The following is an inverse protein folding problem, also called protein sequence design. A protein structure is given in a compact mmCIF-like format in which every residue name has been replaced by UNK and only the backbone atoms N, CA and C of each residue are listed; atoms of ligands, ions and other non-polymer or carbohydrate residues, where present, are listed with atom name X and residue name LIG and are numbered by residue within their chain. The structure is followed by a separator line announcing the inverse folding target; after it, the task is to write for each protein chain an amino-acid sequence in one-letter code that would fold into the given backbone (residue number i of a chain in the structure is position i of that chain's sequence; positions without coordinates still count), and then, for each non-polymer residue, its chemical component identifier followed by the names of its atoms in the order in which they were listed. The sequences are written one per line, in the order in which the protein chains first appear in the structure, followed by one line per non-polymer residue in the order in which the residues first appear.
data_IF_148101158236
#
_entry.id   IF_148101158236
#
_cell.length_a   1.000
_cell.length_b   1.000
_cell.length_c   1.000
_cell.angle_alpha   90.00
_cell.angle_beta   90.00
_cell.angle_gamma   90.00
#
_symmetry.space_group_name_H-M   'P 1'
#
loop_
_entity.id
_entity.type
_entity.pdbx_description
1 polymer ?
#
# COMPACT_ATOMS: atom_id res chain seq x y z
N UNK A 1 41.68 12.28 9.83
CA UNK A 1 42.05 11.19 10.11
C UNK A 1 41.14 10.68 10.93
N UNK A 2 39.97 9.54 11.25
CA UNK A 2 39.32 9.65 11.81
C UNK A 2 40.20 8.94 13.67
N UNK A 3 39.67 9.12 14.61
CA UNK A 3 40.09 9.32 15.97
C UNK A 3 39.50 7.63 16.44
N UNK A 4 39.88 7.23 17.53
CA UNK A 4 39.36 6.48 18.60
C UNK A 4 37.75 6.74 19.22
N UNK A 5 38.44 8.01 19.51
CA UNK A 5 36.34 8.79 19.97
C UNK A 5 35.40 8.78 18.87
N UNK A 6 35.84 9.05 17.46
CA UNK A 6 34.98 8.68 16.36
C UNK A 6 34.15 7.74 16.39
N UNK A 7 34.77 6.47 16.73
CA UNK A 7 34.44 5.41 17.08
C UNK A 7 33.27 4.71 17.93
N UNK A 8 33.76 5.58 18.90
CA UNK A 8 33.06 4.79 20.36
C UNK A 8 32.01 6.26 20.74
N UNK A 9 31.53 7.01 19.86
CA UNK A 9 30.76 8.18 19.65
C UNK A 9 28.63 7.57 20.37
N UNK A 10 29.16 6.60 19.98
CA UNK A 10 27.76 6.15 20.11
C UNK A 10 27.51 5.80 21.53
N UNK A 11 25.70 5.50 21.94
CA UNK A 11 25.07 5.42 23.36
C UNK A 11 25.71 4.35 23.91
N UNK A 12 26.48 4.34 25.35
CA UNK A 12 26.98 3.04 25.85
C UNK A 12 25.68 1.83 25.62
N UNK A 13 25.74 0.94 25.54
CA UNK A 13 24.79 -0.49 25.83
C UNK A 13 24.88 -0.68 27.26
N UNK A 14 23.54 -0.39 27.46
CA UNK A 14 23.42 0.06 29.12
C UNK A 14 21.74 0.04 29.27
N UNK A 15 21.10 -0.93 28.75
CA UNK A 15 19.68 -0.40 28.32
C UNK A 15 18.82 -0.97 30.18
N UNK A 16 17.88 -0.49 30.59
CA UNK A 16 17.00 -0.53 31.93
C UNK A 16 16.64 -2.07 31.44
N UNK A 17 16.36 -2.63 32.85
CA UNK A 17 15.42 -3.87 32.34
C UNK A 17 13.92 -3.61 32.30
N UNK A 18 13.40 -4.82 31.45
CA UNK A 18 11.86 -4.54 31.03
C UNK A 18 11.25 -4.95 32.30
N UNK A 19 9.97 -4.43 32.37
CA UNK A 19 9.35 -4.88 33.12
C UNK A 19 7.65 -5.05 32.67
N UNK A 20 7.53 -5.16 31.69
CA UNK A 20 6.34 -5.41 31.16
C UNK A 20 5.66 -4.00 31.30
N UNK A 21 5.76 -2.73 31.64
CA UNK A 21 5.20 -1.63 31.57
C UNK A 21 5.55 -0.19 30.82
N UNK A 22 6.76 -0.99 30.03
CA UNK A 22 7.09 0.21 28.59
C UNK A 22 6.12 0.39 27.74
N UNK A 23 6.08 2.03 27.64
CA UNK A 23 5.48 2.18 26.16
C UNK A 23 6.03 1.26 24.69
N UNK A 24 5.40 1.33 23.49
CA UNK A 24 6.13 0.97 22.00
C UNK A 24 7.25 1.44 22.39
N UNK A 25 7.42 3.26 22.12
CA UNK A 25 8.29 4.48 22.04
C UNK A 25 9.53 3.94 22.61
N UNK A 26 8.84 4.02 24.15
CA UNK A 26 10.32 3.58 25.12
C UNK A 26 10.68 2.14 25.21
N UNK A 27 10.29 1.03 24.32
CA UNK A 27 10.86 -0.14 24.05
C UNK A 27 12.01 -0.20 22.98
N UNK A 28 11.28 0.85 21.92
CA UNK A 28 12.52 1.34 20.96
C UNK A 28 13.44 1.75 21.52
N UNK A 29 13.34 2.82 22.35
CA UNK A 29 14.34 3.95 22.68
C UNK A 29 15.14 3.10 23.96
N UNK A 30 14.90 2.03 24.76
CA UNK A 30 15.30 1.40 25.77
C UNK A 30 16.53 0.80 25.48
N UNK A 31 15.59 -0.78 25.03
CA UNK A 31 15.93 -1.96 24.10
C UNK A 31 16.37 -2.50 22.58
N UNK A 32 16.03 -1.49 21.83
CA UNK A 32 16.31 -2.12 20.46
C UNK A 32 17.67 -1.59 19.64
N UNK A 33 18.80 -1.59 20.45
CA UNK A 33 19.86 -1.00 20.61
C UNK A 33 20.70 -1.45 19.29
N UNK A 34 20.53 -2.32 18.99
CA UNK A 34 21.62 -3.37 18.09
C UNK A 34 21.06 -4.37 17.02
N UNK A 35 21.59 -4.41 15.91
CA UNK A 35 21.14 -5.76 15.18
C UNK A 35 19.86 -5.15 14.87
N UNK A 36 19.28 -5.93 14.21
CA UNK A 36 17.56 -5.45 12.95
C UNK A 36 16.89 -4.96 14.43
N UNK A 37 16.66 -5.49 15.98
CA UNK A 37 16.40 -4.21 16.41
C UNK A 37 16.58 -2.74 16.85
N UNK A 38 17.95 -2.76 16.43
CA UNK A 38 18.57 -1.09 16.23
C UNK A 38 17.96 -0.78 15.20
N UNK A 39 18.54 -1.64 13.22
CA UNK A 39 17.48 -1.21 12.32
C UNK A 39 16.14 -0.73 12.48
N UNK A 40 15.18 -1.36 13.19
CA UNK A 40 14.05 -1.11 13.45
C UNK A 40 14.23 0.24 13.92
N UNK A 41 14.91 0.40 14.97
CA UNK A 41 14.73 1.88 15.68
C UNK A 41 15.04 2.82 14.87
N UNK A 42 16.02 2.83 13.70
CA UNK A 42 16.69 3.91 13.42
C UNK A 42 15.84 3.99 12.17
N UNK A 43 14.88 2.74 11.67
CA UNK A 43 13.62 2.73 10.99
C UNK A 43 12.40 3.81 11.40
N UNK A 44 12.28 3.67 12.48
CA UNK A 44 11.34 4.60 13.57
C UNK A 44 11.74 5.87 13.60
N UNK A 45 13.25 5.93 13.74
CA UNK A 45 13.31 7.34 13.82
C UNK A 45 13.43 7.92 12.73
N UNK A 46 14.01 7.46 11.57
CA UNK A 46 13.83 8.31 10.37
C UNK A 46 12.48 8.45 9.86
N UNK A 47 11.61 7.81 10.00
CA UNK A 47 10.02 7.99 9.70
C UNK A 47 9.31 9.40 10.58
N UNK A 48 10.02 9.14 11.94
CA UNK A 48 9.11 10.15 12.56
C UNK A 48 9.80 11.28 12.53
N UNK A 49 10.98 11.81 12.51
CA UNK A 49 11.85 12.75 12.77
C UNK A 49 12.19 13.27 10.97
N UNK A 50 12.39 12.69 10.54
CA UNK A 50 12.78 13.07 9.00
C UNK A 50 11.46 12.92 7.68
N UNK A 51 11.02 11.73 7.93
CA UNK A 51 9.97 11.64 6.65
C UNK A 51 8.86 12.55 6.89
N UNK A 52 8.32 12.42 8.13
CA UNK A 52 6.45 13.16 8.50
C UNK A 52 7.31 14.85 8.87
N UNK A 53 8.49 15.32 8.56
CA UNK A 53 8.36 16.88 8.43
C UNK A 53 7.54 17.77 7.33
N UNK A 54 6.93 18.84 7.67
CA UNK A 54 6.25 19.32 7.03
C UNK A 54 6.25 19.76 5.07
N UNK A 55 7.92 19.56 5.05
CA UNK A 55 8.07 19.85 3.87
C UNK A 55 8.59 18.53 2.59
N UNK A 56 8.51 17.25 3.35
CA UNK A 56 8.46 15.96 3.02
C UNK A 56 6.87 15.38 2.08
N UNK A 57 7.18 15.26 1.18
CA UNK A 57 6.29 14.23 0.21
C UNK A 57 6.39 12.87 0.70
N UNK A 58 6.01 11.91 1.25
CA UNK A 58 5.48 10.68 1.60
C UNK A 58 4.96 9.55 0.69
N UNK A 59 5.60 8.40 -0.60
CA UNK A 59 5.17 7.54 -1.37
C UNK A 59 5.41 6.55 -0.04
N UNK A 60 4.39 5.60 -0.12
CA UNK A 60 4.13 3.80 0.24
C UNK A 60 4.14 2.66 -1.18
N UNK A 61 5.25 1.53 -0.67
CA UNK A 61 5.00 0.73 -1.66
C UNK A 61 4.96 -0.60 -0.53
N UNK A 62 3.58 -0.97 -1.06
CA UNK A 62 2.99 -1.96 -0.59
C UNK A 62 3.09 -3.73 -1.75
N UNK A 63 3.59 -4.46 -0.81
CA UNK A 63 3.31 -5.80 -1.63
C UNK A 63 2.96 -7.16 -0.52
N UNK A 64 3.38 -8.22 -1.17
CA UNK A 64 2.45 -9.24 -0.05
C UNK A 64 1.27 -9.79 0.33
N UNK A 65 0.95 -9.94 1.47
CA UNK A 65 -0.65 -9.72 1.89
C UNK A 65 -0.86 -8.97 2.75
N UNK A 66 -0.34 -7.60 2.31
CA UNK A 66 -0.62 -7.10 3.65
C UNK A 66 -2.27 -6.45 3.62
N UNK A 67 -2.82 -6.23 3.28
CA UNK A 67 -4.14 -5.90 3.28
C UNK A 67 -4.85 -7.34 3.83
N UNK A 68 -5.32 -8.43 3.56
CA UNK A 68 -5.57 -9.76 3.97
C UNK A 68 -5.20 -9.73 5.53
N UNK A 69 -3.91 -9.79 5.94
CA UNK A 69 -3.57 -9.55 7.20
C UNK A 69 -4.17 -8.52 7.72
N UNK A 70 -4.74 -7.85 7.46
CA UNK A 70 -5.82 -6.74 8.44
C UNK A 70 -4.78 -5.15 8.68
N UNK A 71 -3.57 -5.00 8.40
CA UNK A 71 -3.07 -4.22 8.07
C UNK A 71 -3.41 -2.74 7.27
N UNK A 72 -4.11 -3.06 6.50
CA UNK A 72 -4.76 -1.94 5.59
C UNK A 72 -6.08 -1.29 6.77
N UNK A 73 -6.52 -1.58 7.58
CA UNK A 73 -7.11 -1.33 8.72
C UNK A 73 -6.38 -1.07 10.16
N UNK A 74 -5.40 -1.67 10.65
CA UNK A 74 -4.54 -1.75 11.80
C UNK A 74 -3.55 -0.94 11.52
N UNK A 75 -2.96 0.17 10.33
CA UNK A 75 -1.84 0.74 10.45
C UNK A 75 -1.97 1.44 9.03
N UNK A 76 -2.31 1.37 7.91
CA UNK A 76 -2.21 1.73 6.64
C UNK A 76 -3.48 3.11 6.89
N UNK A 77 -4.49 2.82 7.24
CA UNK A 77 -5.89 4.12 7.51
C UNK A 77 -5.47 4.58 8.21
N UNK A 78 -5.13 4.30 9.44
CA UNK A 78 -4.70 5.39 10.37
C UNK A 78 -3.71 6.55 9.56
N UNK A 79 -2.34 5.63 9.29
CA UNK A 79 -1.68 6.52 8.51
C UNK A 79 -1.92 7.80 7.37
N UNK A 80 -2.92 7.41 6.19
CA UNK A 80 -3.95 7.81 5.13
C UNK A 80 -4.65 8.98 6.15
N UNK A 81 -5.54 8.35 7.07
CA UNK A 81 -6.36 9.72 7.92
C UNK A 81 -5.21 10.79 8.46
N UNK A 82 -3.97 10.77 9.28
CA UNK A 82 -3.08 11.37 9.62
C UNK A 82 -2.41 12.57 8.18
N UNK A 83 -2.68 12.16 7.58
CA UNK A 83 -2.04 12.81 6.01
C UNK A 83 -0.17 12.43 6.08
N UNK A 84 -0.12 11.48 6.58
CA UNK A 84 1.52 11.04 6.62
C UNK A 84 1.60 9.80 4.97
N UNK A 85 0.98 9.68 4.58
CA UNK A 85 1.00 8.69 3.37
C UNK A 85 0.36 9.80 1.83
N UNK A 86 1.12 10.22 1.24
CA UNK A 86 0.46 11.26 0.08
C UNK A 86 0.59 10.76 -0.94
N UNK A 87 0.75 9.22 -1.48
CA UNK A 87 0.70 8.78 -2.16
C UNK A 87 1.17 7.14 -2.19
N UNK A 88 0.27 6.25 -2.72
CA UNK A 88 0.34 4.39 -2.92
C UNK A 88 0.63 3.70 -4.08
N UNK A 89 1.95 3.08 -4.38
CA UNK A 89 2.04 1.82 -4.94
C UNK A 89 1.63 0.67 -4.39
N UNK A 90 0.99 -0.09 -4.93
CA UNK A 90 0.47 -1.31 -4.40
C UNK A 90 0.31 -2.48 -5.26
N UNK A 91 0.30 -3.50 -4.95
CA UNK A 91 -0.16 -4.73 -5.93
C UNK A 91 -1.87 -5.08 -6.17
N UNK A 92 -2.02 -5.11 -7.44
CA UNK A 92 -3.50 -4.93 -7.34
C UNK A 92 -4.61 -6.72 -6.48
N UNK A 93 -3.46 -6.93 -6.16
CA UNK A 93 -4.14 -7.87 -5.45
C UNK A 93 -4.43 -7.29 -3.65
N UNK A 94 -3.50 -6.68 -2.94
CA UNK A 94 -3.83 -6.02 -1.92
C UNK A 94 -4.92 -5.05 -2.02
N UNK A 95 -5.24 -4.01 -2.86
CA UNK A 95 -6.26 -3.61 -3.50
C UNK A 95 -7.87 -4.54 -3.60
N UNK A 96 -7.73 -5.45 -4.65
CA UNK A 96 -8.58 -6.38 -4.20
C UNK A 96 -9.25 -7.14 -3.12
N UNK A 97 -8.20 -7.78 -2.74
CA UNK A 97 -8.34 -8.35 -1.51
C UNK A 97 -8.60 -7.68 0.02
N UNK A 98 -8.44 -5.76 -0.34
CA UNK A 98 -8.71 -4.82 0.66
C UNK A 98 -10.29 -4.66 0.89
N UNK A 99 -10.99 -4.55 -0.48
CA UNK A 99 -12.32 -4.63 -1.24
C UNK A 99 -13.33 -5.88 -0.60
N UNK A 100 -12.95 -6.85 -0.01
CA UNK A 100 -13.86 -8.06 0.74
C UNK A 100 -14.30 -7.58 2.09
N UNK A 101 -13.17 -6.42 2.70
CA UNK A 101 -13.87 -5.84 3.62
C UNK A 101 -14.18 -4.24 3.65
N UNK A 102 -14.17 -3.86 2.46
CA UNK A 102 -15.36 -2.79 2.62
C UNK A 102 -16.44 -3.32 2.06
N UNK A 103 -16.80 -4.32 1.18
CA UNK A 103 -18.00 -5.06 1.04
C UNK A 103 -18.54 -5.82 1.92
N UNK A 104 -17.91 -6.10 3.58
CA UNK A 104 -18.77 -6.61 4.51
C UNK A 104 -18.23 -7.99 4.52
N UNK A 105 -17.30 -8.74 3.57
CA UNK A 105 -17.14 -9.49 3.44
C UNK A 105 -16.11 -9.96 4.80
N UNK A 106 -15.75 -11.20 4.82
CA UNK A 106 -14.90 -12.05 5.94
C UNK A 106 -13.86 -13.27 5.69
N UNK A 107 -12.47 -12.40 6.16
CA UNK A 107 -11.54 -13.57 5.99
C UNK A 107 -10.90 -13.73 7.34
N UNK A 108 -10.38 -15.09 7.76
CA UNK A 108 -10.03 -15.43 8.74
C UNK A 108 -8.63 -16.18 8.58
N UNK A 109 -8.09 -16.06 10.43
CA UNK A 109 -6.81 -16.29 10.42
C UNK A 109 -6.92 -17.88 10.28
N UNK A 110 -6.44 -18.97 9.26
CA UNK A 110 -5.93 -20.42 9.28
C UNK A 110 -4.85 -20.71 9.36
N UNK A 111 -4.62 -21.60 9.06
CA UNK A 111 -3.24 -22.56 9.20
C UNK A 111 -2.09 -22.55 8.14
N UNK A 112 -0.68 -22.18 7.56
CA UNK A 112 -0.43 -23.02 6.62
C UNK A 112 -0.25 -24.24 6.23
N UNK A 113 -0.32 -24.77 7.43
CA UNK A 113 -0.21 -26.53 7.36
C UNK A 113 -1.19 -27.26 6.81
N UNK A 114 -2.60 -26.54 6.59
CA UNK A 114 -3.56 -27.52 6.15
C UNK A 114 -3.77 -27.86 4.65
N UNK A 115 -4.46 -28.78 4.41
CA UNK A 115 -4.46 -29.70 3.59
C UNK A 115 -5.47 -28.89 1.93
N UNK A 116 -4.25 -28.44 0.92
CA UNK A 116 -5.02 -27.75 -0.30
C UNK A 116 -6.14 -28.54 -0.95
N UNK A 117 -6.01 -29.95 -1.04
CA UNK A 117 -7.46 -30.83 -1.38
C UNK A 117 -8.75 -30.57 -0.44
N UNK A 118 -8.59 -30.84 0.56
CA UNK A 118 -9.42 -30.90 1.82
C UNK A 118 -10.04 -29.30 1.81
N UNK A 119 -9.19 -28.28 1.73
CA UNK A 119 -9.67 -26.62 1.28
C UNK A 119 -10.14 -26.51 0.23
N UNK A 120 -9.94 -27.18 -0.40
CA UNK A 120 -10.94 -27.03 -2.29
C UNK A 120 -12.02 -28.19 -2.31
N UNK A 121 -11.69 -28.53 -1.53
CA UNK A 121 -13.32 -30.16 -1.39
C UNK A 121 -14.64 -29.28 -0.36
N UNK A 122 -14.04 -28.35 0.17
CA UNK A 122 -14.70 -27.70 1.28
C UNK A 122 -15.18 -26.27 0.58
N UNK A 123 -14.97 -26.00 -0.49
CA UNK A 123 -14.78 -24.25 -1.00
C UNK A 123 -14.02 -22.94 -0.14
N UNK A 124 -12.83 -23.35 -0.10
CA UNK A 124 -12.02 -22.93 0.90
C UNK A 124 -11.05 -22.53 0.01
N UNK A 125 -10.39 -21.03 -0.01
CA UNK A 125 -9.61 -20.20 -0.66
C UNK A 125 -8.55 -20.12 0.24
N UNK A 126 -7.24 -20.20 0.32
CA UNK A 126 -6.33 -19.29 1.41
C UNK A 126 -5.68 -18.76 0.33
N UNK A 127 -4.41 -17.61 1.42
CA UNK A 127 -3.42 -16.97 1.15
C UNK A 127 -2.96 -16.93 2.53
N UNK A 128 -1.43 -18.38 2.30
CA UNK A 128 -0.77 -18.91 2.90
C UNK A 128 -1.99 -19.23 4.36
N UNK A 129 -2.29 -18.84 5.89
CA UNK A 129 -2.27 -18.81 6.70
C UNK A 129 -3.50 -18.32 7.23
N UNK A 130 -4.03 -17.41 5.51
CA UNK A 130 -5.59 -16.61 5.64
C UNK A 130 -6.04 -17.70 4.73
N UNK A 131 -7.47 -17.84 5.61
CA UNK A 131 -8.62 -18.75 4.68
C UNK A 131 -9.77 -17.72 4.31
N UNK A 132 -10.74 -17.93 3.40
CA UNK A 132 -12.41 -17.51 3.50
C UNK A 132 -12.62 -18.53 1.89
N UNK A 133 -14.18 -18.26 2.56
CA UNK A 133 -15.07 -18.77 1.50
C UNK A 133 -14.92 -18.29 0.08
N UNK A 134 -15.20 -19.40 -0.76
CA UNK A 134 -14.90 -19.08 -2.17
C UNK A 134 -15.90 -18.02 -2.77
N UNK A 135 -16.64 -17.80 -1.99
CA UNK A 135 -18.20 -17.36 -2.80
C UNK A 135 -17.73 -15.49 -2.25
N UNK A 136 -16.79 -15.58 -1.28
CA UNK A 136 -16.14 -14.14 -1.48
C UNK A 136 -15.09 -13.06 -2.07
N UNK A 137 -15.03 -14.22 -3.06
CA UNK A 137 -14.17 -14.01 -4.49
C UNK A 137 -15.36 -13.61 -5.73
N UNK A 138 -16.20 -14.57 -5.40
CA UNK A 138 -17.46 -14.02 -6.62
C UNK A 138 -18.07 -13.36 -6.24
N UNK A 139 -18.32 -12.80 -5.18
CA UNK A 139 -18.93 -11.95 -4.63
C UNK A 139 -18.41 -10.34 -5.25
N UNK A 140 -17.21 -10.30 -4.52
CA UNK A 140 -16.25 -9.18 -4.91
C UNK A 140 -15.73 -8.65 -6.81
N UNK A 141 -15.64 -10.01 -7.06
CA UNK A 141 -15.61 -10.17 -8.95
C UNK A 141 -16.64 -9.51 -9.60
N UNK A 142 -17.85 -9.94 -8.79
CA UNK A 142 -19.16 -9.57 -9.38
C UNK A 142 -19.61 -7.85 -9.22
N UNK A 143 -19.38 -7.60 -8.00
CA UNK A 143 -19.03 -6.17 -7.47
C UNK A 143 -18.20 -5.38 -8.11
N UNK A 144 -17.62 -5.83 -8.29
CA UNK A 144 -15.98 -5.22 -9.16
C UNK A 144 -16.34 -4.99 -10.63
N UNK A 145 -17.02 -6.08 -11.46
CA UNK A 145 -17.65 -5.63 -12.72
C UNK A 145 -18.63 -4.78 -12.80
N UNK A 146 -19.39 -4.63 -12.24
CA UNK A 146 -20.80 -4.16 -12.18
C UNK A 146 -20.47 -2.81 -11.47
N UNK A 147 -19.34 -2.28 -11.16
CA UNK A 147 -19.06 -1.00 -11.02
C UNK A 147 -18.73 -0.44 -11.92
N UNK A 148 -17.61 -1.28 -12.75
CA UNK A 148 -16.30 -1.33 -13.74
C UNK A 148 -17.18 -0.83 -15.05
N UNK A 149 -18.63 -1.33 -15.21
CA UNK A 149 -19.19 -1.17 -16.39
C UNK A 149 -20.14 0.14 -16.33
N UNK A 150 -20.10 0.97 -15.43
CA UNK A 150 -20.31 1.99 -14.85
C UNK A 150 -19.64 3.10 -16.38
N UNK A 151 -20.62 4.45 -16.84
CA UNK A 151 -20.19 5.23 -17.33
C UNK A 151 -19.07 5.82 -17.70
N UNK A 152 -18.74 6.51 -15.98
CA UNK A 152 -17.10 7.18 -15.87
C UNK A 152 -16.19 5.95 -16.05
N UNK A 153 -16.49 4.43 -16.13
CA UNK A 153 -15.38 3.64 -16.20
C UNK A 153 -14.98 3.29 -17.89
N UNK A 154 -16.02 3.85 -18.88
CA UNK A 154 -16.08 3.33 -20.26
C UNK A 154 -15.33 4.28 -20.51
N UNK A 155 -13.90 4.12 -20.52
CA UNK A 155 -12.40 5.03 -21.03
C UNK A 155 -11.40 4.36 -20.74
N UNK A 156 -10.42 5.26 -21.33
CA UNK A 156 -8.73 5.15 -20.83
C UNK A 156 -8.57 6.12 -19.77
N UNK A 157 -7.63 5.32 -18.60
CA UNK A 157 -7.52 6.18 -17.06
C UNK A 157 -6.42 5.63 -16.58
N UNK A 158 -5.52 5.91 -15.62
CA UNK A 158 -4.82 5.76 -14.80
C UNK A 158 -5.07 4.65 -13.85
N UNK A 159 -4.21 3.75 -12.99
CA UNK A 159 -4.77 3.08 -12.38
C UNK A 159 -5.07 3.66 -11.07
N UNK A 160 -4.06 4.87 -10.55
CA UNK A 160 -4.72 6.11 -9.24
C UNK A 160 -6.20 6.11 -9.61
N UNK A 161 -6.57 6.63 -11.25
CA UNK A 161 -7.83 7.18 -11.17
C UNK A 161 -9.24 5.92 -11.43
N UNK A 162 -8.75 4.81 -11.96
CA UNK A 162 -9.61 3.64 -11.44
C UNK A 162 -9.71 3.68 -10.01
N UNK A 163 -8.68 3.25 -9.27
CA UNK A 163 -8.05 2.50 -7.49
C UNK A 163 -9.73 4.40 -6.97
N UNK A 164 -9.92 5.55 -7.24
CA UNK A 164 -10.05 6.75 -7.01
C UNK A 164 -11.46 6.52 -6.78
N UNK A 165 -12.07 5.49 -8.12
CA UNK A 165 -13.81 5.98 -8.48
C UNK A 165 -13.74 4.39 -8.01
N UNK A 166 -13.13 3.27 -8.16
CA UNK A 166 -13.69 2.31 -7.40
C UNK A 166 -13.46 2.70 -5.70
N UNK A 167 -12.78 3.15 -5.19
CA UNK A 167 -12.90 3.46 -3.64
C UNK A 167 -14.28 4.30 -3.34
N UNK A 168 -14.82 5.49 -4.16
CA UNK A 168 -15.87 6.07 -3.51
C UNK A 168 -16.81 4.82 -3.85
N UNK A 169 -16.99 4.02 -4.78
CA UNK A 169 -17.62 3.20 -4.76
C UNK A 169 -18.10 1.58 -3.26
N UNK A 170 -16.44 1.85 -3.32
CA UNK A 170 -16.56 0.69 -1.98
C UNK A 170 -17.01 1.14 -0.73
N UNK A 171 -16.54 3.18 -0.75
CA UNK A 171 -17.14 3.86 0.63
C UNK A 171 -18.73 4.03 0.76
N UNK A 172 -19.39 3.80 -0.32
CA UNK A 172 -20.28 3.90 -0.41
C UNK A 172 -21.28 2.65 -0.13
N UNK A 173 -20.47 1.65 0.14
CA UNK A 173 -20.96 0.36 0.25
C UNK A 173 -20.60 0.31 1.74
N UNK A 174 -19.45 0.64 2.26
CA UNK A 174 -19.01 0.29 3.86
C UNK A 174 -20.38 1.40 4.39
N UNK A 175 -20.67 2.63 4.20
CA UNK A 175 -21.72 3.10 4.75
C UNK A 175 -22.93 3.18 4.26
N UNK A 176 -23.80 2.18 3.10
CA UNK A 176 -25.06 1.25 3.53
C UNK A 176 -24.67 -0.12 4.31
N UNK A 177 -23.69 -0.60 4.61
CA UNK A 177 -23.67 -1.74 5.43
C UNK A 177 -23.31 -1.29 7.12
N UNK A 178 -23.47 0.13 7.39
CA UNK A 178 -22.76 0.36 8.19
C UNK A 178 -21.62 0.19 9.21
N UNK A 179 -20.55 -0.17 8.11
CA UNK A 179 -19.45 -0.50 8.40
C UNK A 179 -18.14 0.87 8.21
N UNK A 180 -17.27 1.06 8.80
CA UNK A 180 -16.66 2.05 8.50
C UNK A 180 -14.54 1.53 8.68
N UNK A 181 -14.20 2.45 8.14
CA UNK A 181 -12.68 2.28 7.91
C UNK A 181 -12.27 0.83 7.64
N UNK A 182 -12.44 0.29 6.85
CA UNK A 182 -12.67 -1.21 6.70
C UNK A 182 -12.01 -1.51 4.99
N UNK A 183 -11.35 -0.92 4.39
CA UNK A 183 -11.12 -0.30 3.30
C UNK A 183 -10.03 0.53 2.78
N UNK A 184 -8.63 0.54 2.35
CA UNK A 184 -7.91 1.44 2.37
C UNK A 184 -8.42 2.44 1.01
N UNK A 185 -8.70 1.47 -0.31
CA UNK A 185 -9.19 2.25 -1.07
C UNK A 185 -10.40 2.88 -0.91
N UNK A 186 -11.57 2.75 0.04
CA UNK A 186 -12.63 3.44 0.78
C UNK A 186 -11.99 4.92 1.08
N UNK A 187 -10.93 4.78 2.40
CA UNK A 187 -10.56 5.87 3.11
C UNK A 187 -9.90 6.76 2.32
N UNK A 188 -8.39 6.08 1.41
CA UNK A 188 -7.82 6.76 0.04
C UNK A 188 -8.72 7.42 -1.02
N UNK A 189 -9.83 7.23 -1.24
CA UNK A 189 -10.53 8.00 -1.88
C UNK A 189 -11.28 9.10 -1.49
N UNK A 190 -11.78 9.09 0.01
CA UNK A 190 -12.17 9.71 1.17
C UNK A 190 -11.06 10.90 1.41
N UNK A 191 -9.81 11.04 1.02
CA UNK A 191 -8.64 11.72 1.54
C UNK A 191 -7.57 12.00 0.15
N UNK A 192 -8.36 11.75 -1.18
CA UNK A 192 -7.71 11.74 -2.15
C UNK A 192 -5.98 11.74 -2.68
N UNK A 193 -5.89 10.34 -1.77
CA UNK A 193 -4.39 9.71 -1.75
C UNK A 193 -4.57 8.54 -3.04
N UNK A 194 -4.00 9.43 -3.98
CA UNK A 194 -3.99 8.47 -5.14
C UNK A 194 -3.45 7.19 -4.85
N UNK A 195 -3.47 6.33 -5.52
CA UNK A 195 -2.66 4.35 -5.38
C UNK A 195 -3.15 4.14 -6.12
N UNK A 196 -1.91 3.67 -6.86
CA UNK A 196 -1.33 2.95 -8.30
C UNK A 196 -1.05 1.51 -8.15
N UNK A 197 -1.26 0.86 -9.13
CA UNK A 197 -0.98 -0.35 -9.16
C UNK A 197 0.09 -0.99 -10.94
N UNK A 198 1.80 -0.92 -10.21
CA UNK A 198 2.41 -1.04 -10.77
C UNK A 198 2.57 -2.10 -12.22
N UNK A 199 1.85 -3.69 -11.87
CA UNK A 199 1.09 -4.30 -12.98
C UNK A 199 -0.42 -4.91 -12.91
N UNK A 200 -1.82 -3.83 -13.54
CA UNK A 200 -2.46 -3.67 -13.47
C UNK A 200 -3.32 -5.05 -13.81
N UNK A 201 -2.80 -6.27 -14.92
CA UNK A 201 -3.07 -6.95 -15.34
C UNK A 201 -2.89 -7.98 -14.21
N UNK A 202 -2.14 -8.28 -13.61
CA UNK A 202 -1.58 -8.89 -12.06
C UNK A 202 -2.61 -9.16 -11.35
N UNK A 203 -4.01 -9.30 -11.04
CA UNK A 203 -4.53 -9.30 -10.09
C UNK A 203 -5.90 -9.50 -10.11
N UNK A 204 -7.06 -9.98 -9.70
CA UNK A 204 -8.34 -10.06 -9.97
C UNK A 204 -9.31 -8.72 -10.37
N UNK A 205 -8.75 -7.82 -9.87
CA UNK A 205 -9.48 -6.28 -10.72
C UNK A 205 -8.92 -6.28 -11.95
N UNK A 206 -7.63 -6.96 -12.33
CA UNK A 206 -7.16 -6.82 -13.84
C UNK A 206 -7.74 -7.68 -14.56
N UNK A 207 -7.86 -9.29 -14.23
CA UNK A 207 -8.69 -10.00 -14.51
C UNK A 207 -10.19 -10.00 -15.30
N UNK A 208 -11.09 -9.10 -14.42
CA UNK A 208 -12.49 -8.45 -14.43
C UNK A 208 -12.25 -7.85 -15.61
N UNK A 209 -11.71 -6.58 -15.28
CA UNK A 209 -11.42 -5.63 -16.58
C UNK A 209 -11.16 -6.61 -17.81
N UNK A 210 -9.91 -7.49 -18.23
CA UNK A 210 -10.03 -7.96 -18.99
C UNK A 210 -10.79 -8.79 -19.44
N UNK A 211 -12.17 -9.67 -18.76
CA UNK A 211 -13.26 -10.41 -19.03
C UNK A 211 -14.09 -9.44 -19.63
N UNK A 212 -14.31 -7.63 -19.42
CA UNK A 212 -15.28 -7.15 -19.34
C UNK A 212 -15.07 -6.14 -20.97
N UNK A 213 -13.14 -6.53 -21.33
CA UNK A 213 -13.29 -6.01 -22.72
C UNK A 213 -13.43 -6.43 -23.68
N UNK A 214 -13.66 -8.08 -23.47
CA UNK A 214 -13.78 -8.78 -24.42
C UNK A 214 -15.61 -8.82 -24.78
N UNK A 215 -16.24 -8.31 -24.05
CA UNK A 215 -17.76 -8.08 -23.95
C UNK A 215 -17.76 -6.50 -24.42
N UNK A 216 -16.68 -5.90 -25.18
CA UNK A 216 -17.47 -4.69 -25.56
C UNK A 216 -17.04 -2.94 -24.66
N UNK A 217 -16.26 -3.30 -23.03
CA UNK A 217 -15.90 -2.50 -22.24
C UNK A 217 -14.94 -1.55 -22.87
N UNK A 218 -15.02 -0.02 -22.47
CA UNK A 218 -14.06 0.45 -23.26
C UNK A 218 -13.10 1.03 -21.96
N UNK A 219 -13.21 0.39 -20.77
CA UNK A 219 -12.02 0.45 -19.92
C UNK A 219 -10.74 0.10 -19.94
N UNK A 220 -10.24 0.80 -20.71
CA UNK A 220 -8.30 0.92 -20.42
C UNK A 220 -7.61 1.05 -19.30
N UNK A 221 -6.73 0.63 -18.80
CA UNK A 221 -6.05 1.37 -17.32
C UNK A 221 -4.45 1.50 -18.25
N UNK A 222 -4.19 2.55 -18.16
CA UNK A 222 -3.11 3.51 -18.51
C UNK A 222 -1.93 3.62 -17.88
N UNK A 223 -0.76 2.20 -18.02
CA UNK A 223 0.32 2.35 -16.86
C UNK A 223 1.30 3.61 -17.52
N UNK A 224 1.26 3.83 -18.43
CA UNK A 224 2.14 5.35 -18.85
C UNK A 224 1.40 6.44 -18.28
N UNK A 225 0.28 6.66 -17.98
CA UNK A 225 -0.14 8.15 -17.22
C UNK A 225 0.34 8.10 -15.85
N UNK A 226 0.78 6.97 -14.92
CA UNK A 226 0.93 6.53 -14.24
C UNK A 226 2.28 6.77 -13.54
N UNK A 227 2.75 6.20 -14.74
CA UNK A 227 4.76 6.93 -14.50
C UNK A 227 4.57 8.10 -14.60
N UNK A 228 3.72 8.77 -15.35
CA UNK A 228 4.08 10.45 -15.64
C UNK A 228 3.51 10.86 -14.61
N UNK A 229 2.33 10.67 -13.89
CA UNK A 229 1.80 11.27 -12.57
C UNK A 229 2.87 11.18 -11.34
N UNK A 230 3.38 9.83 -11.02
CA UNK A 230 3.97 9.78 -9.82
C UNK A 230 5.38 10.39 -10.08
N UNK A 231 5.95 10.63 -11.53
CA UNK A 231 7.33 11.48 -11.75
C UNK A 231 7.28 12.49 -11.02
N UNK A 232 5.86 12.81 -11.82
CA UNK A 232 5.43 14.33 -11.49
C UNK A 232 5.27 14.79 -10.04
N UNK A 233 4.45 13.61 -8.98
CA UNK A 233 4.60 14.31 -7.85
C UNK A 233 6.00 14.34 -7.46
N UNK A 234 6.79 13.96 -7.47
CA UNK A 234 8.48 13.55 -7.22
C UNK A 234 9.21 14.74 -7.59
N UNK A 235 8.81 14.77 -8.83
CA UNK A 235 9.66 16.28 -9.09
C UNK A 235 8.92 17.61 -8.91
N UNK A 236 8.06 17.54 -9.07
CA UNK A 236 7.03 18.58 -8.03
C UNK A 236 7.54 19.00 -6.56
N UNK A 237 8.14 17.85 -5.61
CA UNK A 237 8.03 17.86 -4.66
C UNK A 237 9.17 18.62 -4.18
N UNK A 238 10.51 18.19 -5.27
CA UNK A 238 12.12 18.69 -5.18
C UNK A 238 11.86 20.00 -6.15
N UNK A 239 11.27 20.36 -7.03
CA UNK A 239 11.38 21.87 -7.57
C UNK A 239 10.89 22.63 -6.56
N UNK A 240 9.99 22.44 -6.21
CA UNK A 240 9.31 23.61 -4.83
C UNK A 240 10.08 23.56 -3.70
N UNK A 241 11.50 23.06 -3.35
CA UNK A 241 12.61 23.08 -2.05
C UNK A 241 11.80 22.32 -1.27
N UNK A 242 10.74 21.20 -1.82
CA UNK A 242 10.44 19.93 -0.69
C UNK A 242 11.77 18.93 -0.65
N UNK A 243 11.51 18.09 0.10
CA UNK A 243 12.21 16.32 -0.45
C UNK A 243 11.12 15.43 -0.51
N UNK A 244 11.34 13.89 -1.11
CA UNK A 244 10.84 12.99 -0.87
C UNK A 244 11.29 11.85 -0.35
N UNK A 245 10.45 10.78 0.44
CA UNK A 245 10.62 10.00 1.49
C UNK A 245 9.43 8.97 0.54
N UNK A 246 10.07 7.51 0.29
CA UNK A 246 9.35 6.47 0.89
C UNK A 246 9.44 5.22 1.99
N UNK A 247 7.81 4.93 2.12
CA UNK A 247 7.80 3.66 3.08
C UNK A 247 7.64 2.56 2.32
N UNK A 248 8.87 1.64 1.97
CA UNK A 248 8.75 0.33 1.56
C UNK A 248 8.67 -0.70 2.76
N UNK A 249 7.01 -1.01 1.92
CA UNK A 249 6.79 -2.48 3.08
C UNK A 249 6.76 -3.52 1.69
N UNK A 250 8.05 -4.57 2.07
CA UNK A 250 8.02 -5.75 0.83
C UNK A 250 8.73 -5.68 -0.16
N UNK A 251 8.44 -5.95 -1.93
CA UNK A 251 9.64 -5.51 -2.65
C UNK A 251 8.82 -5.34 -4.03
N UNK A 252 9.55 -6.34 -5.05
CA UNK A 252 8.66 -6.80 -6.19
C UNK A 252 8.35 -5.41 -6.81
N UNK A 253 7.11 -6.03 -7.88
CA UNK A 253 6.74 -5.09 -8.72
C UNK A 253 6.79 -2.90 -8.06
N UNK A 254 5.90 -3.40 -6.79
CA UNK A 254 5.70 -1.78 -6.61
C UNK A 254 6.59 -1.16 -6.20
N UNK A 255 7.79 -1.94 -5.19
CA UNK A 255 9.49 -1.27 -4.87
C UNK A 255 9.79 -0.54 -5.78
N UNK A 256 10.32 -1.21 -7.17
CA UNK A 256 10.37 -0.72 -8.19
C UNK A 256 9.92 0.09 -8.91
N UNK A 257 8.33 0.49 -9.46
CA UNK A 257 7.69 1.44 -9.03
C UNK A 257 7.65 3.03 -9.13
N UNK A 258 7.73 2.65 -7.81
CA UNK A 258 7.73 3.81 -6.59
C UNK A 258 9.24 4.73 -6.76
N UNK A 259 10.44 3.98 -7.09
CA UNK A 259 11.70 4.61 -7.37
C UNK A 259 11.93 4.48 -9.02
N UNK A 260 11.13 4.24 -9.63
CA UNK A 260 11.59 4.62 -11.17
C UNK A 260 10.94 5.83 -11.61
N UNK A 261 10.57 6.71 -10.09
CA UNK A 261 10.44 8.16 -10.79
C UNK A 261 11.97 9.24 -10.73
N UNK A 262 13.05 8.86 -10.57
CA UNK A 262 13.98 9.12 -10.30
C UNK A 262 14.73 8.66 -11.74
N UNK A 263 14.53 7.90 -12.23
CA UNK A 263 15.49 7.27 -13.56
C UNK A 263 14.40 8.16 -14.90
N UNK A 264 12.77 8.19 -14.33
CA UNK A 264 12.28 8.62 -15.29
C UNK A 264 12.54 10.24 -15.43
N UNK A 265 12.58 10.98 -14.28
CA UNK A 265 13.25 12.17 -14.35
C UNK A 265 14.31 12.51 -15.10
N UNK A 266 15.70 11.77 -14.63
CA UNK A 266 16.33 12.03 -14.97
C UNK A 266 16.93 11.66 -16.11
N UNK A 267 16.90 10.62 -16.88
CA UNK A 267 17.54 9.97 -17.39
C UNK A 267 16.59 9.53 -18.73
N UNK A 268 15.25 9.20 -19.12
CA UNK A 268 14.45 9.56 -19.56
C UNK A 268 13.60 10.54 -20.29
N UNK A 269 13.14 11.10 -18.98
CA UNK A 269 13.08 12.85 -19.63
C UNK A 269 14.40 14.07 -19.87
N UNK A 270 15.47 13.80 -19.05
CA UNK A 270 16.40 14.49 -19.57
C UNK A 270 16.21 16.06 -18.69
N UNK A 271 15.39 15.93 -17.73
CA UNK A 271 14.92 17.07 -16.61
C UNK A 271 16.36 17.00 -15.84
N UNK A 272 16.67 18.12 -16.15
CA UNK A 272 18.30 18.78 -15.06
C UNK A 272 17.75 18.87 -13.13
N UNK A 273 17.50 17.73 -12.65
CA UNK A 273 17.42 18.17 -11.04
C UNK A 273 18.66 18.10 -10.66
N UNK A 274 19.20 18.84 -9.92
CA UNK A 274 20.38 18.94 -8.56
C UNK A 274 19.46 18.48 -7.06
N UNK A 275 19.55 17.32 -6.93
CA UNK A 275 18.56 16.85 -5.53
C UNK A 275 18.85 15.65 -5.29
#
# INVERSE_FOLDING_TARGET
MTTRKDFLRGPRIDPKPLTGRETIPELVDNAFLAYNAGRLAEGCRLFTERMLEDDVTVGMSLTGAMTPAGLGMSTIIPLIEAGFIDWIVSTGANLYHDAHFGLGLSMHRGTPFADDVELREEGVVRIYDIFFDYEVLLSTDAYIREVSAGPEFQRSMSTAEYHYLLGGYVLQREQALGISRKSVLGVAHQCAVPIYTSSPGDSSIGMNVAEQALTGSQLRLDSSADVNETSAVVFHAKTHGGKSGVLIIGGGSPKNFVLQTEPQIQEVLGISEKG
#
